data_IF_295229720350
#
_entry.id   IF_295229720350
#
_cell.length_a   1.000
_cell.length_b   1.000
_cell.length_c   1.000
_cell.angle_alpha   90.00
_cell.angle_beta   90.00
_cell.angle_gamma   90.00
#
_symmetry.space_group_name_H-M   'P 1'
#
loop_
_entity.id
_entity.type
_entity.pdbx_description
1 polymer ?
#
# COMPACT_ATOMS: atom_id res chain seq x y z
N UNK A 1 -21.32 -2.84 15.15
CA UNK A 1 -20.51 -1.83 15.14
C UNK A 1 -19.25 -2.72 14.61
N UNK A 2 -18.41 -1.45 13.70
CA UNK A 2 -16.96 -2.51 13.33
C UNK A 2 -16.09 -1.73 13.48
N UNK A 3 -15.93 -0.21 13.67
CA UNK A 3 -14.66 0.53 13.70
C UNK A 3 -14.70 0.45 15.20
N UNK A 4 -13.60 0.61 16.00
CA UNK A 4 -13.24 0.88 17.59
C UNK A 4 -12.31 1.54 17.99
N UNK A 5 -12.27 2.51 18.17
CA UNK A 5 -11.25 3.50 19.32
C UNK A 5 -11.12 2.90 20.78
N UNK A 6 -10.46 2.72 21.42
CA UNK A 6 -10.18 2.54 22.44
C UNK A 6 -11.36 1.20 22.97
N UNK A 7 -11.58 0.73 22.49
CA UNK A 7 -13.18 -0.18 22.61
C UNK A 7 -14.19 0.43 22.26
N UNK A 8 -14.43 1.67 22.40
CA UNK A 8 -15.42 2.19 22.01
C UNK A 8 -16.00 2.86 20.13
N UNK A 9 -17.25 2.04 20.43
CA UNK A 9 -17.54 2.48 18.22
C UNK A 9 -17.38 3.88 17.93
N UNK A 10 -16.41 3.68 17.17
CA UNK A 10 -16.56 5.38 15.97
C UNK A 10 -17.69 5.76 15.74
N UNK A 11 -18.12 6.76 16.22
CA UNK A 11 -19.59 8.31 15.81
C UNK A 11 -19.26 8.34 14.46
N UNK A 12 -20.45 8.96 14.18
CA UNK A 12 -20.31 9.39 12.34
C UNK A 12 -19.54 10.43 12.59
N UNK A 13 -18.28 10.56 11.77
CA UNK A 13 -17.29 11.66 11.84
C UNK A 13 -17.29 12.63 10.56
N UNK A 14 -17.32 13.69 10.51
CA UNK A 14 -17.42 14.27 9.09
C UNK A 14 -16.37 15.27 8.06
N UNK A 15 -14.99 15.21 8.82
CA UNK A 15 -13.77 15.56 8.86
C UNK A 15 -12.67 14.65 9.46
N UNK A 16 -11.24 14.38 9.07
CA UNK A 16 -10.16 13.64 9.56
C UNK A 16 -9.83 14.83 10.59
N UNK A 17 -10.35 16.34 10.94
CA UNK A 17 -10.00 17.22 11.95
C UNK A 17 -10.65 16.91 13.35
N UNK A 18 -12.23 16.56 12.83
CA UNK A 18 -12.95 15.89 14.12
C UNK A 18 -13.10 14.86 14.69
N UNK A 19 -12.05 13.72 13.85
CA UNK A 19 -11.86 12.49 14.54
C UNK A 19 -10.19 12.73 15.71
N UNK A 20 -9.50 13.66 15.16
CA UNK A 20 -8.21 13.98 16.30
C UNK A 20 -8.76 14.93 17.15
N UNK A 21 -9.52 15.78 16.77
CA UNK A 21 -10.55 16.33 18.29
C UNK A 21 -11.07 15.97 18.96
N UNK A 22 -11.34 14.77 18.61
CA UNK A 22 -12.32 13.60 19.85
C UNK A 22 -11.17 12.56 19.94
N UNK A 23 -10.38 12.70 19.69
CA UNK A 23 -9.41 11.11 20.19
C UNK A 23 -8.22 12.02 19.99
N UNK A 24 -7.75 12.90 21.41
CA UNK A 24 -6.00 13.40 21.46
C UNK A 24 -5.08 12.65 21.31
N UNK A 25 -5.36 11.04 21.83
CA UNK A 25 -4.80 10.23 21.54
C UNK A 25 -3.77 9.39 20.44
N UNK A 26 -4.69 9.48 19.25
CA UNK A 26 -4.63 9.27 18.19
C UNK A 26 -3.86 10.49 17.48
N UNK A 27 -3.90 11.39 18.05
CA UNK A 27 -2.61 12.93 17.78
C UNK A 27 -1.51 12.30 18.37
N UNK A 28 -1.16 12.12 19.57
CA UNK A 28 0.10 11.63 20.38
C UNK A 28 0.17 10.40 19.38
N UNK A 29 -0.36 9.28 19.61
CA UNK A 29 0.23 8.36 18.89
C UNK A 29 0.93 8.49 17.31
N UNK A 30 0.06 8.87 16.49
CA UNK A 30 0.93 9.91 15.59
C UNK A 30 2.11 10.58 15.75
N UNK A 31 1.87 11.74 16.32
CA UNK A 31 3.15 12.57 16.18
C UNK A 31 4.54 11.49 16.76
N UNK A 32 4.10 10.45 17.82
CA UNK A 32 5.44 9.51 18.29
C UNK A 32 5.39 8.37 16.90
N UNK A 33 4.60 8.04 16.24
CA UNK A 33 5.39 7.17 15.11
C UNK A 33 5.90 8.14 13.91
N UNK A 34 5.51 9.43 13.55
CA UNK A 34 6.63 10.60 13.03
C UNK A 34 7.80 10.74 13.06
N UNK A 35 7.78 10.87 14.55
CA UNK A 35 9.50 10.94 15.11
C UNK A 35 10.04 9.62 14.53
N UNK A 36 9.67 8.85 14.81
CA UNK A 36 10.21 7.24 14.43
C UNK A 36 11.26 7.93 13.84
N UNK A 37 12.46 7.02 14.04
CA UNK A 37 13.71 6.97 12.57
C UNK A 37 13.26 6.14 11.52
N UNK A 38 13.52 6.49 9.84
CA UNK A 38 13.19 5.54 9.19
C UNK A 38 14.14 4.35 9.18
N UNK A 39 13.59 3.38 9.32
CA UNK A 39 14.45 1.85 8.92
C UNK A 39 14.60 1.97 7.44
N UNK A 40 15.98 1.30 6.92
CA UNK A 40 16.48 0.83 5.82
C UNK A 40 16.02 -0.96 6.37
N UNK A 41 15.30 -1.09 4.83
CA UNK A 41 14.65 -3.11 5.40
C UNK A 41 16.10 -3.49 4.50
N UNK A 42 16.57 -4.54 5.07
CA UNK A 42 16.99 -5.58 4.06
C UNK A 42 16.32 -6.05 3.36
N UNK A 43 16.57 -6.29 2.01
CA UNK A 43 15.86 -6.20 0.71
C UNK A 43 15.54 -7.93 0.58
N UNK A 44 16.45 -8.98 1.52
CA UNK A 44 16.30 -10.53 1.93
C UNK A 44 15.10 -10.77 2.18
N UNK A 45 14.72 -9.36 3.45
CA UNK A 45 13.56 -9.90 4.37
C UNK A 45 12.11 -9.63 4.04
N UNK A 46 11.43 -8.37 2.97
CA UNK A 46 10.76 -7.74 2.71
C UNK A 46 10.39 -8.43 1.72
N UNK A 47 8.78 -8.18 1.99
CA UNK A 47 7.81 -8.31 0.25
C UNK A 47 7.46 -6.99 0.05
N UNK A 48 7.75 -6.15 -1.30
CA UNK A 48 7.31 -4.99 -1.14
C UNK A 48 5.74 -4.77 -2.06
N UNK A 49 4.96 -4.25 -1.58
CA UNK A 49 3.62 -3.95 -1.88
C UNK A 49 3.64 -2.59 -2.49
N UNK A 50 2.70 -2.68 -4.12
CA UNK A 50 2.72 -1.13 -4.73
C UNK A 50 1.37 -0.57 -4.50
N UNK A 51 1.47 0.70 -4.94
CA UNK A 51 -0.37 1.00 -5.34
C UNK A 51 -1.12 -0.15 -5.83
N UNK A 52 -2.43 -0.13 -5.40
CA UNK A 52 -3.40 -1.02 -5.66
C UNK A 52 -2.62 -2.53 -6.05
N UNK A 53 -1.83 -3.10 -4.70
CA UNK A 53 -1.65 -3.83 -4.56
C UNK A 53 -1.78 -4.35 -2.74
N UNK A 54 -2.11 -5.78 -2.38
CA UNK A 54 -2.03 -6.37 -0.85
C UNK A 54 -1.24 -7.20 -0.97
N UNK A 55 -0.90 -7.54 0.17
CA UNK A 55 -0.56 -9.15 0.52
C UNK A 55 -0.85 -9.52 2.36
N UNK A 56 -0.83 -10.66 2.52
CA UNK A 56 -1.36 -11.02 3.54
C UNK A 56 -0.43 -12.02 4.14
N UNK A 57 0.36 -12.43 5.14
CA UNK A 57 0.98 -13.19 5.57
C UNK A 57 0.66 -13.87 7.04
N UNK A 58 0.95 -15.13 7.71
CA UNK A 58 1.16 -15.04 8.87
C UNK A 58 2.84 -15.53 9.65
N UNK A 59 2.90 -15.37 10.92
CA UNK A 59 4.17 -15.78 11.93
C UNK A 59 4.77 -16.83 11.45
N UNK A 60 4.02 -18.06 10.56
CA UNK A 60 4.62 -19.27 9.93
C UNK A 60 5.06 -18.93 8.66
N UNK A 61 5.21 -17.48 8.51
CA UNK A 61 5.81 -18.26 6.72
C UNK A 61 7.63 -18.14 6.86
N UNK A 62 8.16 -18.35 6.28
CA UNK A 62 9.60 -18.06 6.44
C UNK A 62 10.39 -17.39 5.09
N UNK A 63 9.52 -17.26 4.34
CA UNK A 63 9.84 -16.73 3.15
C UNK A 63 9.69 -14.89 3.27
N UNK A 64 8.86 -14.64 3.91
CA UNK A 64 8.34 -13.09 4.26
C UNK A 64 8.45 -12.66 5.75
N UNK A 65 9.41 -11.87 5.76
CA UNK A 65 9.05 -11.25 7.81
C UNK A 65 8.96 -10.32 7.48
N UNK A 66 8.80 -9.29 6.76
CA UNK A 66 8.44 -7.94 7.04
C UNK A 66 7.36 -8.01 5.25
N UNK A 67 6.33 -6.89 5.00
CA UNK A 67 5.81 -6.81 4.52
C UNK A 67 5.93 -4.84 4.51
N UNK A 68 5.87 -4.32 3.16
CA UNK A 68 6.60 -2.72 3.37
C UNK A 68 5.99 -2.29 1.94
N UNK A 69 5.94 -0.96 2.13
CA UNK A 69 5.09 -0.40 1.02
C UNK A 69 5.78 1.46 1.23
N UNK A 70 5.97 1.73 0.07
CA UNK A 70 6.54 3.56 -0.23
C UNK A 70 6.04 4.41 -0.58
N UNK A 71 6.24 5.21 -1.28
CA UNK A 71 5.80 6.12 -1.83
C UNK A 71 4.69 6.88 -1.93
N UNK A 72 3.75 6.66 -0.57
CA UNK A 72 2.34 7.04 -0.45
C UNK A 72 2.40 8.82 0.15
N UNK A 73 2.10 9.45 -1.11
CA UNK A 73 2.17 10.86 -1.33
C UNK A 73 0.72 11.27 -1.33
N UNK A 74 -0.59 11.07 -1.48
CA UNK A 74 -1.86 10.90 -1.67
C UNK A 74 -2.36 9.80 -0.90
N UNK A 75 -1.73 9.09 -1.09
CA UNK A 75 -2.56 7.14 -1.09
C UNK A 75 -2.04 7.19 0.70
N UNK A 76 -2.58 6.20 1.00
CA UNK A 76 -2.79 5.76 1.99
C UNK A 76 -2.24 3.67 2.39
N UNK A 77 -0.83 3.69 3.43
CA UNK A 77 -1.04 2.42 3.58
C UNK A 77 -1.92 2.11 4.55
N UNK A 78 -2.12 0.45 4.57
CA UNK A 78 -3.55 -0.30 4.90
C UNK A 78 -2.51 -1.44 5.79
N UNK A 79 -2.55 -1.47 7.34
CA UNK A 79 -1.95 -3.12 7.80
C UNK A 79 -3.33 -3.16 8.82
N UNK A 80 -4.10 -4.36 8.41
CA UNK A 80 -4.67 -4.93 9.06
C UNK A 80 -3.81 -6.19 9.95
N UNK A 81 -4.03 -5.96 11.11
CA UNK A 81 -3.85 -7.89 11.72
C UNK A 81 -4.60 -8.49 13.10
N UNK A 82 -5.28 -9.52 12.43
CA UNK A 82 -4.88 -10.07 14.07
C UNK A 82 -4.08 -10.70 14.58
N UNK A 83 -4.31 -10.20 16.05
CA UNK A 83 -3.77 -10.26 17.10
C UNK A 83 -3.02 -11.74 17.57
N UNK A 84 -4.33 -12.89 17.42
CA UNK A 84 -4.38 -14.08 18.26
C UNK A 84 -3.63 -15.05 17.12
N UNK A 85 -3.95 -14.64 16.11
CA UNK A 85 -3.04 -15.59 14.70
C UNK A 85 -1.54 -14.76 14.52
N UNK A 86 -1.33 -13.56 14.70
CA UNK A 86 -0.95 -12.81 13.86
C UNK A 86 -0.14 -12.59 12.24
N UNK A 87 -1.76 -13.20 11.72
CA UNK A 87 -2.22 -12.77 10.42
C UNK A 87 -1.87 -11.20 10.05
N UNK A 88 -1.53 -11.00 9.20
CA UNK A 88 -0.79 -9.64 8.40
C UNK A 88 -1.04 -9.19 7.43
N UNK A 89 -2.35 -8.05 6.78
CA UNK A 89 -2.15 -7.72 5.63
C UNK A 89 -1.45 -6.54 5.49
N UNK A 90 -0.70 -5.91 4.45
CA UNK A 90 -0.25 -4.79 4.17
C UNK A 90 -1.04 -4.49 2.56
N UNK A 91 -1.49 -3.08 2.18
CA UNK A 91 -2.21 -3.21 1.24
C UNK A 91 -1.55 -1.43 0.94
N UNK A 92 -1.46 -0.59 -0.42
CA UNK A 92 -1.29 0.65 -0.23
C UNK A 92 -2.77 1.23 -1.38
N UNK A 93 -3.36 1.64 -0.63
CA UNK A 93 -4.57 2.41 -1.17
C UNK A 93 -4.58 3.98 -1.94
N UNK A 94 -4.98 3.71 -2.95
CA UNK A 94 -5.02 5.10 -3.74
C UNK A 94 -6.26 5.90 -4.00
N UNK A 95 -7.26 5.42 -3.50
CA UNK A 95 -8.78 5.62 -3.55
C UNK A 95 -9.30 5.37 -4.77
N UNK A 96 -8.70 4.40 -5.40
CA UNK A 96 -9.67 4.17 -6.63
C UNK A 96 -10.98 3.16 -6.67
N UNK A 97 -11.36 2.50 -5.73
CA UNK A 97 -12.13 1.70 -5.44
C UNK A 97 -12.33 1.19 -3.68
N UNK A 98 -12.12 2.21 -2.93
CA UNK A 98 -11.90 1.98 -1.52
C UNK A 98 -13.28 1.05 -1.06
N UNK A 99 -13.98 1.09 -1.32
CA UNK A 99 -15.61 0.11 -1.12
C UNK A 99 -15.34 -1.28 -1.62
N UNK A 100 -14.31 -1.32 -2.51
CA UNK A 100 -14.12 -2.94 -2.66
C UNK A 100 -12.72 -3.41 -2.15
N UNK A 101 -11.91 -2.36 -1.52
CA UNK A 101 -10.99 -3.15 -1.45
C UNK A 101 -10.75 -3.40 -0.17
N UNK A 102 -11.06 -2.39 0.99
CA UNK A 102 -11.23 -2.75 1.96
C UNK A 102 -12.06 -4.22 2.56
N UNK A 103 -13.59 -4.98 1.73
CA UNK A 103 -13.49 -6.16 1.84
C UNK A 103 -12.91 -7.05 1.83
N UNK A 104 -11.63 -6.89 0.80
CA UNK A 104 -10.51 -7.79 -0.06
C UNK A 104 -9.52 -7.86 1.57
N UNK A 105 -8.82 -6.74 2.25
CA UNK A 105 -8.12 -6.10 3.15
C UNK A 105 -8.56 -7.61 4.21
N UNK A 106 -9.79 -7.04 4.84
CA UNK A 106 -10.39 -7.94 5.76
C UNK A 106 -10.95 -9.65 5.37
N UNK A 107 -10.55 -9.94 4.09
CA UNK A 107 -11.06 -11.16 3.56
C UNK A 107 -9.50 -11.79 4.13
N UNK A 108 -8.75 -11.43 3.24
CA UNK A 108 -7.30 -11.29 3.64
C UNK A 108 -7.11 -12.38 5.00
N UNK A 109 -7.07 -11.11 5.67
CA UNK A 109 -6.39 -11.78 7.39
C UNK A 109 -7.05 -12.30 7.57
N UNK A 110 -8.91 -11.95 7.85
CA UNK A 110 -10.02 -13.15 8.32
C UNK A 110 -9.61 -14.75 7.99
N UNK A 111 -9.40 -15.13 6.56
CA UNK A 111 -9.24 -16.34 6.42
C UNK A 111 -7.86 -17.33 6.25
N UNK A 112 -6.69 -16.16 7.05
CA UNK A 112 -5.57 -17.01 7.72
C UNK A 112 -5.72 -16.68 9.22
N UNK A 113 -6.79 -16.61 9.23
CA UNK A 113 -6.76 -16.61 10.85
C UNK A 113 -7.72 -17.65 11.73
N UNK A 114 -7.16 -18.25 12.89
CA UNK A 114 -7.61 -19.40 13.33
C UNK A 114 -8.18 -19.59 14.35
N UNK A 115 -7.80 -18.12 15.25
CA UNK A 115 -8.18 -18.26 16.73
C UNK A 115 -9.27 -17.36 16.89
N UNK A 116 -10.19 -17.46 17.95
CA UNK A 116 -11.65 -16.70 18.57
C UNK A 116 -11.35 -15.68 19.24
N UNK A 117 -10.24 -15.72 20.38
CA UNK A 117 -9.88 -14.82 21.31
C UNK A 117 -8.86 -13.75 21.10
N UNK A 118 -9.42 -13.38 19.90
CA UNK A 118 -8.44 -12.54 19.43
C UNK A 118 -9.29 -11.10 18.99
N UNK A 119 -8.62 -9.82 18.29
CA UNK A 119 -9.37 -8.79 17.63
C UNK A 119 -8.14 -8.51 16.40
N UNK A 120 -9.03 -7.87 15.42
CA UNK A 120 -8.10 -7.20 14.37
C UNK A 120 -8.00 -5.75 14.77
N UNK A 121 -6.33 -5.48 14.76
CA UNK A 121 -6.05 -4.30 14.65
C UNK A 121 -5.65 -3.36 13.40
N UNK A 122 -6.24 -2.24 13.39
CA UNK A 122 -6.08 -1.14 11.82
C UNK A 122 -4.69 -0.39 12.40
N UNK A 123 -3.78 -0.22 10.80
CA UNK A 123 -3.27 0.96 11.06
C UNK A 123 -2.94 1.50 10.11
N UNK A 124 -3.28 2.96 10.13
CA UNK A 124 -3.63 4.05 8.83
C UNK A 124 -2.35 5.31 8.81
N UNK A 125 -1.44 5.08 7.69
CA UNK A 125 -0.33 6.05 7.63
C UNK A 125 -0.18 6.77 6.25
N UNK A 126 -0.47 7.44 6.12
CA UNK A 126 -0.17 8.44 4.76
C UNK A 126 -1.25 9.53 4.21
N UNK A 127 -1.19 9.95 3.00
CA UNK A 127 -1.75 11.49 2.64
C UNK A 127 -1.04 12.34 3.66
N UNK A 128 -1.28 13.29 3.50
CA UNK A 128 -0.83 14.61 3.85
C UNK A 128 -1.97 15.65 3.59
N UNK A 129 -1.64 17.04 4.06
CA UNK A 129 -2.63 18.50 3.62
C UNK A 129 -2.52 18.95 2.02
N UNK A 130 -2.82 17.85 1.18
CA UNK A 130 -2.63 18.02 -0.31
C UNK A 130 -3.72 19.16 -0.43
N UNK A 131 -3.51 19.84 -1.52
CA UNK A 131 -4.51 21.02 -2.04
C UNK A 131 -5.40 20.47 -2.86
N UNK A 132 -5.65 19.59 -3.45
CA UNK A 132 -6.89 18.95 -3.90
C UNK A 132 -7.67 17.92 -2.85
N UNK A 133 -7.17 17.86 -1.24
CA UNK A 133 -8.48 17.15 -0.53
C UNK A 133 -8.35 15.81 -0.96
N UNK A 134 -7.17 15.37 -1.54
CA UNK A 134 -7.07 13.82 -2.04
C UNK A 134 -7.08 13.03 -0.62
N UNK A 135 -5.88 13.29 0.08
CA UNK A 135 -5.79 12.86 1.08
C UNK A 135 -7.14 12.72 2.43
N UNK A 136 -7.46 14.09 2.40
CA UNK A 136 -8.47 13.74 3.34
C UNK A 136 -9.86 13.16 2.76
N UNK A 137 -10.38 13.09 1.63
CA UNK A 137 -11.32 12.40 0.75
C UNK A 137 -10.93 10.69 0.80
N UNK A 138 -9.99 10.61 0.82
CA UNK A 138 -9.19 8.70 0.96
C UNK A 138 -9.73 8.70 2.43
N UNK A 139 -8.76 9.29 3.71
CA UNK A 139 -9.09 9.02 5.11
C UNK A 139 -10.95 8.86 5.31
N UNK A 140 -11.49 9.70 4.84
CA UNK A 140 -12.83 9.80 5.23
C UNK A 140 -13.25 8.25 4.64
N UNK A 141 -12.87 8.01 3.75
CA UNK A 141 -13.38 6.94 2.77
C UNK A 141 -12.82 5.45 3.28
N UNK A 142 -11.39 5.82 3.59
CA UNK A 142 -10.89 4.52 3.95
C UNK A 142 -12.00 4.48 5.89
N UNK A 143 -12.10 5.32 6.56
CA UNK A 143 -12.49 4.81 7.74
C UNK A 143 -13.89 4.64 7.80
N UNK A 144 -14.58 5.30 6.87
CA UNK A 144 -16.26 4.69 6.65
C UNK A 144 -16.42 3.04 6.14
N UNK A 145 -15.39 2.91 5.11
CA UNK A 145 -15.25 1.49 5.15
C UNK A 145 -15.53 0.09 5.98
N UNK A 146 -14.03 0.59 6.50
CA UNK A 146 -13.89 -0.04 7.77
C UNK A 146 -15.08 0.00 8.91
N UNK A 147 -15.68 0.85 8.92
CA UNK A 147 -16.97 1.33 9.31
C UNK A 147 -18.39 0.37 9.07
N UNK A 148 -17.71 -0.29 8.05
CA UNK A 148 -19.08 -1.17 7.58
C UNK A 148 -18.89 -2.56 7.05
N UNK A 149 -17.75 -3.01 7.70
CA UNK A 149 -17.25 -4.31 8.01
C UNK A 149 -18.15 -5.00 9.10
N UNK A 150 -18.30 -6.70 9.18
CA UNK A 150 -19.18 -7.21 9.88
C UNK A 150 -18.23 -7.31 11.25
N UNK A 151 -17.06 -7.40 10.98
CA UNK A 151 -15.94 -7.52 12.16
C UNK A 151 -15.81 -6.32 13.17
N UNK A 152 -15.53 -6.79 14.16
CA UNK A 152 -14.85 -5.79 15.44
C UNK A 152 -13.43 -5.18 14.90
N UNK A 153 -12.97 -3.82 14.49
CA UNK A 153 -11.52 -3.31 14.05
C UNK A 153 -11.42 -2.05 14.86
N UNK A 154 -10.43 -2.54 15.47
CA UNK A 154 -9.51 -1.83 16.44
C UNK A 154 -8.66 -1.03 15.81
N UNK A 155 -8.68 0.90 15.67
CA UNK A 155 -7.72 1.51 15.37
C UNK A 155 -6.64 2.01 16.23
N UNK A 156 -5.43 1.30 15.75
CA UNK A 156 -4.47 1.36 16.86
C UNK A 156 -3.13 2.30 16.16
N UNK A 157 -3.33 2.93 15.40
CA UNK A 157 -2.58 4.29 14.65
C UNK A 157 -3.02 4.59 13.51
N UNK A 158 -3.08 6.04 13.85
CA UNK A 158 -3.88 6.82 12.42
C UNK A 158 -3.08 8.04 12.23
N UNK A 159 -2.02 7.70 11.44
CA UNK A 159 -1.09 8.71 11.15
C UNK A 159 -1.63 9.23 9.66
N UNK A 160 -3.07 9.79 9.61
CA UNK A 160 -3.19 9.97 7.95
C UNK A 160 -3.22 11.96 8.21
N UNK A 161 -3.11 12.19 6.92
CA UNK A 161 -3.34 13.80 6.41
C UNK A 161 -2.65 14.87 7.12
N UNK A 162 -3.33 15.19 8.12
CA UNK A 162 -3.17 16.70 9.29
C UNK A 162 -1.67 16.05 9.95
N UNK A 163 -2.25 14.70 10.44
CA UNK A 163 -0.87 14.53 11.21
C UNK A 163 0.73 13.86 10.51
N UNK A 164 0.03 13.27 9.20
CA UNK A 164 1.80 13.48 8.53
C UNK A 164 2.16 14.11 7.51
N UNK A 165 1.48 15.68 7.93
CA UNK A 165 1.82 16.86 7.15
C UNK A 165 3.14 17.58 7.71
N UNK A 166 4.01 17.86 7.43
CA UNK A 166 4.92 19.04 7.12
C UNK A 166 4.65 20.13 6.45
N UNK A 167 5.25 21.04 6.60
CA UNK A 167 5.71 22.46 5.58
C UNK A 167 7.04 22.51 5.20
N UNK A 168 7.53 22.46 4.20
CA UNK A 168 9.03 22.48 3.50
C UNK A 168 8.94 23.41 2.58
N UNK A 169 9.42 24.57 2.82
CA UNK A 169 9.51 25.59 1.77
C UNK A 169 8.40 26.70 1.71
N UNK A 170 7.27 26.40 1.87
CA UNK A 170 5.81 26.45 1.80
C UNK A 170 5.21 25.92 1.40
N UNK A 171 5.67 24.68 1.06
CA UNK A 171 4.59 23.62 0.41
C UNK A 171 4.68 22.34 1.51
N UNK A 172 3.30 22.22 1.54
CA UNK A 172 2.82 21.16 2.08
C UNK A 172 3.65 19.71 1.34
N UNK A 173 3.42 18.60 2.29
CA UNK A 173 4.50 17.38 2.13
C UNK A 173 4.48 16.50 3.47
N UNK A 174 4.13 15.13 2.92
CA UNK A 174 3.77 14.31 3.91
C UNK A 174 5.41 13.78 4.94
N UNK A 175 5.41 13.55 6.16
CA UNK A 175 6.41 12.91 6.81
C UNK A 175 6.69 11.99 6.33
N UNK A 176 5.35 10.79 6.91
CA UNK A 176 6.38 9.50 6.02
C UNK A 176 5.25 9.05 5.06
N UNK A 177 6.07 8.92 3.83
CA UNK A 177 5.91 8.22 2.67
C UNK A 177 6.01 6.86 2.98
N UNK A 178 6.46 5.99 3.73
CA UNK A 178 6.64 4.38 3.43
C UNK A 178 6.69 3.94 4.78
N UNK A 179 6.10 2.48 4.95
CA UNK A 179 5.83 1.88 6.10
C UNK A 179 6.20 0.37 6.00
N UNK A 180 7.25 0.08 7.18
CA UNK A 180 7.01 -1.76 7.26
C UNK A 180 6.26 -2.14 8.48
N UNK A 181 5.57 -3.37 7.98
CA UNK A 181 5.14 -4.15 9.17
C UNK A 181 5.96 -5.30 9.19
N UNK A 182 6.91 -5.73 10.42
CA UNK A 182 6.95 -7.59 11.02
C UNK A 182 6.21 -8.27 11.14
N UNK A 183 6.01 -9.12 10.36
CA UNK A 183 5.53 -9.56 10.11
C UNK A 183 4.80 -10.83 12.14
N UNK A 184 6.27 -11.03 12.24
CA UNK A 184 6.20 -11.98 13.98
C UNK A 184 5.64 -10.86 14.89
N UNK A 185 6.12 -9.65 15.41
CA UNK A 185 5.41 -8.92 16.05
C UNK A 185 4.81 -8.34 16.05
N UNK A 186 4.05 -7.41 14.51
CA UNK A 186 3.42 -6.81 14.43
C UNK A 186 3.54 -5.42 14.53
N UNK A 187 5.48 -5.14 14.91
CA UNK A 187 5.56 -3.54 14.55
C UNK A 187 5.13 -2.89 13.94
N UNK A 188 4.24 -2.05 13.41
CA UNK A 188 4.25 -0.77 12.08
C UNK A 188 5.57 -0.03 12.09
N UNK A 189 6.55 0.45 11.36
CA UNK A 189 7.43 1.12 11.46
C UNK A 189 7.10 2.19 10.20
N UNK A 190 8.16 3.52 10.02
CA UNK A 190 8.23 4.23 8.88
C UNK A 190 9.16 3.33 8.51
N UNK A 191 9.71 3.77 7.40
CA UNK A 191 10.37 2.57 6.18
C UNK A 191 10.50 3.22 4.79
N UNK A 192 11.71 2.94 4.31
CA UNK A 192 12.39 3.42 2.83
C UNK A 192 12.89 2.11 2.00
N UNK A 193 12.22 2.14 0.93
CA UNK A 193 12.75 0.72 0.10
C UNK A 193 13.83 0.91 -1.00
N UNK A 194 14.07 0.38 -1.25
CA UNK A 194 15.26 0.47 -2.77
C UNK A 194 15.20 -0.21 -3.29
N UNK A 195 14.43 -1.67 -3.11
CA UNK A 195 14.02 -2.64 -4.00
C UNK A 195 12.81 -2.40 -4.15
N UNK A 196 12.19 -2.85 -5.19
CA UNK A 196 10.31 -3.10 -5.14
C UNK A 196 9.91 -4.37 -6.13
N UNK A 197 11.14 -5.00 -6.84
CA UNK A 197 10.78 -5.90 -7.34
C UNK A 197 10.12 -7.65 -6.44
N UNK A 198 9.65 -8.59 -7.17
CA UNK A 198 9.71 -8.63 -8.66
C UNK A 198 8.80 -8.26 -9.26
N UNK A 199 9.24 -8.23 -10.83
CA UNK A 199 8.65 -7.82 -11.96
C UNK A 199 7.66 -5.97 -11.58
N UNK A 200 8.92 -5.23 -11.45
CA UNK A 200 8.44 -4.12 -10.95
C UNK A 200 7.29 -3.67 -12.05
N UNK A 201 7.92 -3.37 -13.08
CA UNK A 201 7.64 -2.56 -14.33
C UNK A 201 6.52 -3.22 -15.16
N UNK A 202 6.20 -4.49 -14.84
CA UNK A 202 4.43 -5.24 -14.95
C UNK A 202 3.78 -4.82 -14.12
N UNK A 203 3.80 -4.53 -12.77
CA UNK A 203 3.10 -4.09 -12.03
C UNK A 203 2.64 -2.76 -11.87
N UNK A 204 3.66 -1.80 -11.98
CA UNK A 204 3.57 -0.11 -12.13
C UNK A 204 2.87 -0.52 -13.86
N UNK A 205 3.16 -1.13 -14.71
CA UNK A 205 2.50 -0.86 -16.00
C UNK A 205 0.86 -1.65 -15.94
N UNK A 206 0.65 -2.18 -14.99
CA UNK A 206 -0.73 -2.61 -14.93
C UNK A 206 -1.86 -1.48 -13.86
N UNK A 207 -1.14 -1.01 -12.93
CA UNK A 207 -1.38 0.13 -12.13
C UNK A 207 -1.97 1.09 -12.84
N UNK A 208 -1.21 1.91 -13.57
CA UNK A 208 -1.27 2.60 -14.87
C UNK A 208 -2.03 2.33 -15.66
N UNK A 209 -2.59 1.15 -16.32
CA UNK A 209 -3.31 1.40 -16.99
C UNK A 209 -5.12 1.13 -16.10
N UNK A 210 -4.89 1.45 -14.97
CA UNK A 210 -6.34 1.71 -14.54
C UNK A 210 -6.88 0.23 -13.62
N UNK A 211 -5.72 -0.95 -14.04
CA UNK A 211 -5.78 -1.92 -12.92
C UNK A 211 -6.52 -2.04 -11.53
N UNK A 212 -6.93 -2.56 -11.04
CA UNK A 212 -8.01 -2.93 -9.62
C UNK A 212 -7.01 -3.21 -8.88
N UNK A 213 -7.40 -3.34 -7.43
CA UNK A 213 -6.36 -3.65 -6.23
C UNK A 213 -6.04 -5.37 -6.44
N UNK A 214 -5.10 -5.78 -6.29
CA UNK A 214 -4.71 -6.90 -6.77
C UNK A 214 -3.85 -8.00 -5.15
N UNK A 215 -4.18 -9.16 -4.98
CA UNK A 215 -3.53 -9.85 -3.69
C UNK A 215 -2.05 -10.64 -4.54
N UNK A 216 -1.29 -10.07 -4.16
CA UNK A 216 -0.03 -10.52 -5.16
C UNK A 216 0.73 -11.95 -4.35
N UNK A 217 0.86 -12.27 -3.29
CA UNK A 217 1.48 -13.46 -2.18
C UNK A 217 0.37 -14.53 -1.62
N UNK A 218 1.05 -15.62 -2.29
CA UNK A 218 0.12 -17.16 -2.01
C UNK A 218 1.73 -17.17 -0.62
N UNK A 219 0.44 -16.83 0.79
CA UNK A 219 1.11 -17.76 1.89
C UNK A 219 1.63 -18.83 2.11
N UNK A 220 0.49 -19.51 1.35
CA UNK A 220 0.46 -20.94 1.65
C UNK A 220 2.12 -21.86 1.04
N UNK A 221 2.20 -20.84 0.13
CA UNK A 221 3.38 -21.31 -1.04
C UNK A 221 5.05 -20.56 -0.71
N UNK A 222 4.61 -19.50 -0.15
CA UNK A 222 5.62 -19.13 -0.09
C UNK A 222 6.26 -18.13 -1.72
N UNK A 223 5.17 -18.14 -2.65
CA UNK A 223 5.20 -17.42 -3.85
C UNK A 223 4.89 -16.20 -3.80
N UNK A 224 5.31 -15.01 -4.99
CA UNK A 224 4.75 -13.78 -5.33
C UNK A 224 3.72 -14.61 -6.76
N UNK A 225 3.09 -13.95 -6.37
CA UNK A 225 1.58 -14.50 -7.88
C UNK A 225 1.38 -13.31 -8.43
N UNK A 226 1.96 -12.91 -9.61
CA UNK A 226 1.59 -11.61 -10.57
C UNK A 226 0.60 -12.08 -11.90
N UNK A 227 -0.75 -11.99 -11.37
CA UNK A 227 -1.53 -12.64 -12.27
C UNK A 227 -1.91 -11.54 -13.58
N UNK A 228 -2.52 -12.37 -14.61
CA UNK A 228 -2.53 -12.14 -16.06
C UNK A 228 -3.27 -10.58 -16.00
N UNK A 229 -3.02 -9.81 -16.60
CA UNK A 229 -3.31 -8.42 -16.70
C UNK A 229 -3.47 -8.05 -18.57
N UNK A 230 -4.84 -7.14 -18.30
CA UNK A 230 -4.82 -6.77 -19.61
C UNK A 230 -4.77 -5.08 -19.78
N UNK A 231 -4.35 -4.72 -20.94
CA UNK A 231 -4.22 -3.65 -21.27
C UNK A 231 -4.63 -3.43 -22.79
N UNK A 232 -4.90 -2.08 -23.59
CA UNK A 232 -4.48 -2.07 -24.53
C UNK A 232 -3.43 -1.31 -25.64
N UNK A 233 -3.00 -1.60 -26.78
CA UNK A 233 -1.86 -0.61 -26.72
C UNK A 233 -2.64 0.51 -27.46
N UNK A 234 -1.79 1.14 -26.82
CA UNK A 234 -1.48 2.86 -26.96
C UNK A 234 -0.65 3.68 -27.41
N UNK A 235 -0.16 4.02 -28.47
CA UNK A 235 0.97 4.50 -28.55
C UNK A 235 1.57 6.01 -28.41
N UNK A 236 0.27 6.55 -28.19
CA UNK A 236 -0.26 7.87 -27.38
C UNK A 236 0.77 7.99 -26.42
N UNK A 237 0.48 7.19 -25.52
CA UNK A 237 1.86 7.47 -24.00
C UNK A 237 3.32 7.67 -24.30
N UNK A 238 3.99 7.34 -25.52
CA UNK A 238 5.02 7.55 -26.09
C UNK A 238 5.48 9.57 -25.90
N UNK A 239 4.52 9.86 -26.25
CA UNK A 239 4.66 11.19 -25.71
C UNK A 239 5.23 11.81 -24.33
N UNK A 240 4.44 11.09 -23.55
CA UNK A 240 5.15 11.43 -21.80
C UNK A 240 6.37 11.06 -22.16
N UNK A 241 7.70 9.80 -22.19
CA UNK A 241 8.95 10.02 -22.68
C UNK A 241 10.14 11.01 -23.01
N UNK A 242 9.28 11.94 -24.17
CA UNK A 242 9.50 12.99 -24.47
C UNK A 242 9.13 14.50 -23.26
N UNK A 243 8.35 14.43 -22.70
CA UNK A 243 8.12 15.56 -21.59
C UNK A 243 9.05 15.64 -20.51
N UNK A 244 9.26 17.08 -20.46
CA UNK A 244 9.74 17.26 -19.03
C UNK A 244 9.24 16.94 -18.37
N UNK A 245 10.21 16.87 -16.55
CA UNK A 245 10.03 16.10 -15.81
C UNK A 245 8.70 17.50 -14.64
N UNK A 246 9.15 18.24 -14.74
CA UNK A 246 8.14 19.63 -14.61
C UNK A 246 6.20 18.97 -15.18
N UNK A 247 6.53 18.37 -16.46
CA UNK A 247 5.39 17.94 -17.20
C UNK A 247 4.73 16.94 -16.90
N UNK A 248 5.72 15.98 -16.45
CA UNK A 248 5.47 14.55 -16.14
C UNK A 248 4.62 15.23 -14.35
N UNK A 249 5.44 15.21 -13.64
CA UNK A 249 4.65 15.98 -12.04
C UNK A 249 3.31 16.44 -12.34
N UNK A 250 3.42 17.47 -13.30
CA UNK A 250 2.19 18.07 -13.45
C UNK A 250 0.54 16.99 -13.63
N UNK A 251 0.56 16.36 -14.82
CA UNK A 251 -0.06 15.82 -15.50
C UNK A 251 -0.55 14.54 -14.97
N UNK A 252 0.88 13.67 -14.42
CA UNK A 252 0.82 12.23 -13.98
C UNK A 252 0.92 11.83 -12.22
N UNK A 253 0.90 13.47 -11.85
CA UNK A 253 1.11 13.11 -9.92
C UNK A 253 -0.58 13.74 -9.91
N UNK A 254 -0.72 12.92 -8.59
CA UNK A 254 -1.94 13.53 -7.67
C UNK A 254 -1.36 14.82 -6.65
N UNK A 255 0.01 15.16 -6.45
CA UNK A 255 0.52 16.08 -5.69
C UNK A 255 1.82 16.17 -6.09
N UNK A 256 1.79 17.19 -7.32
CA UNK A 256 3.76 17.16 -8.16
C UNK A 256 4.60 17.72 -7.03
N UNK A 257 4.33 18.56 -6.18
CA UNK A 257 5.41 19.18 -5.01
C UNK A 257 5.94 18.23 -3.64
N UNK A 258 4.99 17.29 -3.73
CA UNK A 258 5.22 16.22 -2.65
C UNK A 258 5.96 14.92 -3.19
N UNK A 259 5.92 14.52 -4.64
CA UNK A 259 6.31 13.17 -4.98
C UNK A 259 8.25 12.98 -4.69
N UNK A 260 8.30 11.92 -4.78
CA UNK A 260 9.76 11.61 -4.38
C UNK A 260 10.48 11.85 -5.45
N UNK A 261 12.24 11.44 -5.39
CA UNK A 261 12.91 12.68 -6.85
C UNK A 261 12.38 11.23 -7.79
N UNK A 262 12.46 10.39 -7.27
CA UNK A 262 12.30 9.22 -8.52
C UNK A 262 10.91 8.89 -9.34
N UNK A 263 10.69 9.58 -8.99
CA UNK A 263 8.89 9.66 -9.47
C UNK A 263 8.57 9.83 -11.46
N UNK A 264 9.52 10.84 -11.60
CA UNK A 264 9.71 10.09 -13.14
C UNK A 264 10.24 9.91 -14.13
N UNK A 265 11.04 9.25 -13.03
CA UNK A 265 11.97 8.00 -13.79
C UNK A 265 11.28 6.68 -13.93
N UNK A 266 10.25 6.48 -12.29
CA UNK A 266 9.51 5.33 -12.90
C UNK A 266 8.05 5.28 -13.68
N UNK A 267 7.48 6.59 -13.67
CA UNK A 267 6.88 6.85 -15.06
C UNK A 267 7.39 6.57 -16.28
N UNK A 268 8.33 6.89 -16.27
CA UNK A 268 9.14 6.95 -17.94
C UNK A 268 9.63 5.30 -17.99
N UNK A 269 10.05 4.56 -17.24
CA UNK A 269 10.02 3.30 -17.42
C UNK A 269 8.52 2.60 -17.36
N UNK A 270 8.13 2.95 -16.63
CA UNK A 270 6.23 1.94 -16.78
C UNK A 270 6.25 2.64 -17.98
N UNK A 271 5.80 3.33 -18.60
CA UNK A 271 5.59 4.24 -20.28
C UNK A 271 6.27 3.23 -21.33
N UNK A 272 7.73 3.19 -21.07
CA UNK A 272 8.27 2.31 -22.18
C UNK A 272 8.25 0.94 -21.77
N UNK A 273 8.08 0.22 -20.86
CA UNK A 273 7.85 -1.07 -20.24
C UNK A 273 6.26 -1.37 -21.22
N UNK A 274 4.68 -0.24 -21.51
CA UNK A 274 3.83 -0.40 -22.00
C UNK A 274 4.31 -0.48 -23.71
N UNK A 275 5.61 0.03 -24.00
CA UNK A 275 5.39 0.71 -25.48
C UNK A 275 5.93 -1.12 -25.66
N UNK A 276 6.87 -1.70 -24.95
CA UNK A 276 7.31 -2.63 -25.50
C UNK A 276 6.88 -3.59 -25.48
N UNK A 277 6.17 -3.53 -24.67
CA UNK A 277 4.76 -4.72 -24.69
C UNK A 277 3.21 -4.38 -25.02
N UNK A 278 3.01 -3.66 -25.79
CA UNK A 278 1.96 -3.30 -26.29
C UNK A 278 0.32 -4.01 -26.04
N UNK A 279 0.55 -5.51 -26.14
CA UNK A 279 -0.31 -6.59 -25.15
C UNK A 279 0.42 -7.26 -24.49
N UNK A 280 -0.44 -7.59 -23.08
CA UNK A 280 0.08 -7.90 -22.11
C UNK A 280 0.15 -9.68 -22.56
N UNK A 281 -1.00 -10.32 -23.47
CA UNK A 281 -0.66 -11.73 -23.93
C UNK A 281 0.47 -12.60 -23.69
N UNK A 282 1.69 -11.83 -24.26
CA UNK A 282 2.84 -12.41 -24.36
C UNK A 282 3.64 -12.37 -22.67
N UNK A 283 3.00 -11.90 -21.92
CA UNK A 283 3.79 -12.12 -20.48
C UNK A 283 2.82 -13.08 -19.68
N UNK A 284 1.82 -13.43 -19.81
CA UNK A 284 0.89 -14.42 -19.70
C UNK A 284 0.70 -15.58 -20.42
N UNK A 285 1.64 -16.22 -20.94
CA UNK A 285 1.51 -17.53 -22.26
C UNK A 285 -0.11 -18.56 -21.20
N UNK A 286 -0.74 -18.97 -22.59
CA UNK A 286 -1.74 -19.43 -21.82
C UNK A 286 -2.66 -19.00 -20.37
N UNK A 287 -2.35 -17.66 -20.41
CA UNK A 287 -3.10 -17.14 -18.98
C UNK A 287 -2.71 -17.21 -17.56
N UNK A 288 -1.33 -17.95 -17.82
CA UNK A 288 -1.05 -18.43 -16.25
C UNK A 288 -0.29 -16.99 -16.17
N UNK A 289 -0.35 -17.12 -14.00
CA UNK A 289 0.23 -16.27 -13.66
C UNK A 289 2.20 -16.17 -13.61
N UNK A 290 2.58 -15.07 -13.61
CA UNK A 290 3.77 -15.19 -13.74
C UNK A 290 4.33 -15.57 -11.95
N UNK A 291 4.73 -16.54 -11.39
CA UNK A 291 5.65 -16.66 -10.16
C UNK A 291 6.88 -16.76 -10.36
N UNK A 292 6.85 -16.37 -8.82
CA UNK A 292 7.97 -15.89 -7.99
C UNK A 292 8.69 -16.43 -6.46
N UNK A 293 9.47 -17.22 -6.63
CA UNK A 293 9.93 -17.75 -5.27
C UNK A 293 11.29 -17.11 -4.04
N UNK A 294 11.36 -17.42 -3.40
CA UNK A 294 12.52 -16.68 -2.64
C UNK A 294 13.64 -17.55 -2.57
N UNK A 295 14.71 -17.02 -3.16
CA UNK A 295 16.07 -18.05 -3.17
C UNK A 295 16.60 -17.99 -1.80
N UNK A 296 17.68 -19.11 -1.54
CA UNK A 296 18.82 -18.81 -0.39
C UNK A 296 19.28 -17.65 -0.04
N UNK A 297 19.90 -16.23 -0.99
CA UNK A 297 20.31 -15.52 -1.15
C UNK A 297 19.32 -14.36 -0.92
N UNK A 298 17.61 -14.97 -0.79
CA UNK A 298 16.94 -13.71 -0.38
C UNK A 298 16.18 -12.69 -1.51
N UNK A 299 16.85 -13.55 -2.73
CA UNK A 299 16.40 -12.81 -3.78
C UNK A 299 14.85 -13.33 -4.33
N UNK A 300 14.11 -12.44 -5.16
CA UNK A 300 13.38 -12.90 -6.16
C UNK A 300 13.18 -13.64 -7.11
N UNK A 301 12.89 -14.77 -7.35
CA UNK A 301 13.26 -15.63 -8.89
C UNK A 301 12.12 -16.35 -9.20
N UNK A 302 12.07 -15.64 -10.75
CA UNK A 302 10.93 -16.12 -11.46
C UNK A 302 11.00 -17.81 -11.36
N UNK A 303 9.74 -18.75 -11.12
CA UNK A 303 9.82 -20.04 -10.95
C UNK A 303 9.08 -20.61 -12.74
N UNK A 304 10.11 -21.57 -12.99
CA UNK A 304 10.07 -22.18 -13.97
C UNK A 304 8.84 -22.93 -14.40
N UNK A 305 7.67 -22.32 -15.19
CA UNK A 305 6.02 -22.79 -16.05
C UNK A 305 6.53 -24.42 -15.92
N UNK A 306 5.67 -25.26 -15.63
CA UNK A 306 6.03 -26.79 -15.64
C UNK A 306 4.83 -27.18 -16.31
#
# INVERSE_FOLDING_TARGET
MPLLIQNKGLDRISSTVELFDRHPHLQESARDFCSKPLVDVDPKCFLYVQQREFAATTPTDNNVSILGSDDATTCHLVVLRHTGSGAVCLAHCDGSNTWSEVPLIVKAVTSLSNSKDSRLELHLVGGFNDELKTSHKLSLNILAAFHKQKEDIHLVTCCITEMNDTVVNGNHRPIVYGIGVNVKTGEVFPSSFSHKGPAEELRSARTFTGGQMADIYDSSQGLVKIGPCKWSPNMDIAFWLSQSDDIILKYLSTSPMAEPPHFVQHIKSTVQFLLDHPNSDSLFPGGQPQLYHRTEHGDWERAAQS
#
